data_IF_179219259437
#
_entry.id   IF_179219259437
#
_cell.length_a   1.000
_cell.length_b   1.000
_cell.length_c   1.000
_cell.angle_alpha   90.00
_cell.angle_beta   90.00
_cell.angle_gamma   90.00
#
_symmetry.space_group_name_H-M   'P 1'
#
loop_
_entity.id
_entity.type
_entity.pdbx_description
1 polymer ?
#
# COMPACT_ATOMS: atom_id res chain seq x y z
N UNK A 1 -12.49 -5.68 -20.00
CA UNK A 1 -12.48 -5.65 -20.96
C UNK A 1 -10.65 -4.53 -20.39
N UNK A 2 -9.68 -5.05 -20.50
CA UNK A 2 -8.68 -4.43 -20.99
C UNK A 2 -8.60 -3.25 -21.47
N UNK A 3 -8.52 -2.01 -20.94
CA UNK A 3 -8.06 -0.96 -22.03
C UNK A 3 -6.80 -0.85 -22.17
N UNK A 4 -6.63 -2.02 -23.35
CA UNK A 4 -4.92 -1.86 -24.38
C UNK A 4 -5.28 -0.83 -25.03
N UNK A 5 -3.37 -0.40 -25.05
CA UNK A 5 -3.75 0.99 -25.95
C UNK A 5 -2.60 1.20 -26.94
N UNK A 6 -2.23 1.89 -27.91
CA UNK A 6 -0.72 2.49 -28.60
C UNK A 6 -0.32 3.17 -27.76
N UNK A 7 0.72 3.46 -27.78
CA UNK A 7 1.06 4.41 -27.10
C UNK A 7 1.35 5.53 -27.84
N UNK A 8 1.36 5.79 -29.65
CA UNK A 8 1.10 7.05 -30.42
C UNK A 8 -0.09 7.48 -29.76
N UNK A 9 -1.33 6.94 -29.31
CA UNK A 9 -2.98 7.59 -29.74
C UNK A 9 -3.34 7.89 -27.65
N UNK A 10 -1.64 7.88 -26.92
CA UNK A 10 -1.76 8.40 -25.75
C UNK A 10 -1.36 9.87 -25.53
N UNK A 11 -2.19 10.70 -25.11
CA UNK A 11 -1.57 12.28 -24.74
C UNK A 11 -1.20 11.96 -23.47
N UNK A 12 -0.09 13.02 -23.25
CA UNK A 12 0.87 12.66 -22.20
C UNK A 12 0.48 14.35 -21.28
N UNK A 13 0.13 14.57 -20.52
CA UNK A 13 0.21 15.57 -20.27
C UNK A 13 1.16 16.46 -19.29
N UNK A 14 1.95 15.33 -18.66
CA UNK A 14 2.95 15.92 -17.22
C UNK A 14 3.92 14.24 -16.81
N UNK A 15 4.86 14.81 -16.66
CA UNK A 15 6.19 14.23 -16.25
C UNK A 15 5.88 14.20 -14.57
N UNK A 16 5.64 12.81 -13.87
CA UNK A 16 5.02 12.71 -12.60
C UNK A 16 6.21 12.37 -11.63
N UNK A 17 7.06 11.24 -12.41
CA UNK A 17 8.12 10.67 -11.75
C UNK A 17 9.14 9.89 -12.54
N UNK A 18 10.06 9.84 -12.14
CA UNK A 18 11.35 8.76 -12.95
C UNK A 18 11.87 8.12 -11.92
N UNK A 19 11.53 6.51 -12.06
CA UNK A 19 12.01 5.33 -10.77
C UNK A 19 12.81 4.72 -11.79
N UNK A 20 13.40 3.51 -10.92
CA UNK A 20 14.11 2.16 -11.70
C UNK A 20 13.68 1.62 -12.16
N UNK A 21 12.47 1.45 -12.21
CA UNK A 21 11.44 0.68 -13.51
C UNK A 21 10.98 1.05 -14.61
N UNK A 22 10.63 2.69 -14.99
CA UNK A 22 10.04 3.34 -15.88
C UNK A 22 9.81 4.82 -15.37
N UNK A 23 9.20 5.17 -16.00
CA UNK A 23 8.92 7.06 -16.17
C UNK A 23 7.57 7.11 -16.16
N UNK A 24 7.09 7.48 -14.94
CA UNK A 24 5.46 7.80 -14.93
C UNK A 24 5.17 9.55 -15.64
N UNK A 25 4.14 9.15 -16.77
CA UNK A 25 3.33 10.29 -16.76
C UNK A 25 1.85 10.72 -16.90
N UNK A 26 1.50 11.80 -16.26
CA UNK A 26 0.35 12.08 -16.38
C UNK A 26 -0.60 12.43 -17.72
N UNK A 27 -1.60 11.44 -17.69
CA UNK A 27 -2.42 11.79 -19.03
C UNK A 27 -3.18 12.68 -19.18
N UNK A 28 -4.01 13.50 -20.04
CA UNK A 28 -4.36 14.34 -20.93
C UNK A 28 -5.96 13.71 -20.45
N UNK A 29 -5.98 12.41 -21.19
CA UNK A 29 -6.97 11.78 -21.33
C UNK A 29 -7.31 10.59 -20.94
N UNK A 30 -8.01 9.47 -20.42
CA UNK A 30 -9.13 10.22 -19.58
C UNK A 30 -8.34 10.66 -18.23
N UNK A 31 -8.56 11.60 -18.01
CA UNK A 31 -8.60 12.23 -16.51
C UNK A 31 -8.37 11.20 -15.08
N UNK A 32 -7.40 11.60 -14.33
CA UNK A 32 -7.19 10.54 -13.16
C UNK A 32 -6.63 9.33 -13.64
N UNK A 33 -6.01 9.25 -14.95
CA UNK A 33 -4.51 8.07 -15.01
C UNK A 33 -3.75 8.28 -15.49
N UNK A 34 -2.41 7.68 -15.09
CA UNK A 34 -1.62 7.61 -15.70
C UNK A 34 -0.64 6.36 -16.62
N UNK A 35 0.30 7.00 -16.71
CA UNK A 35 0.84 5.82 -18.09
C UNK A 35 2.10 5.81 -17.32
N UNK A 36 2.57 4.21 -17.33
CA UNK A 36 3.92 3.95 -16.49
C UNK A 36 4.79 3.71 -17.82
N UNK A 37 6.01 4.27 -18.45
CA UNK A 37 6.54 3.88 -19.56
C UNK A 37 7.95 3.13 -18.96
N UNK A 38 8.30 1.90 -18.82
CA UNK A 38 9.33 0.68 -18.91
C UNK A 38 10.56 1.48 -19.42
N UNK A 39 11.57 1.04 -18.74
CA UNK A 39 12.45 1.35 -19.30
C UNK A 39 13.30 0.42 -20.23
N UNK A 40 13.96 0.56 -21.21
CA UNK A 40 14.10 -0.30 -22.31
C UNK A 40 14.55 -1.74 -21.75
N UNK A 41 15.44 -1.76 -20.95
CA UNK A 41 16.24 -2.91 -19.53
C UNK A 41 15.08 -3.93 -18.73
N UNK A 42 14.09 -3.18 -19.07
CA UNK A 42 13.04 -3.94 -18.04
C UNK A 42 12.26 -4.67 -19.00
N UNK A 43 11.98 -6.33 -18.73
CA UNK A 43 11.69 -7.51 -18.99
C UNK A 43 10.48 -7.39 -18.55
N UNK A 44 9.41 -7.42 -19.13
CA UNK A 44 7.69 -7.54 -19.46
C UNK A 44 7.27 -8.85 -20.01
N UNK A 45 5.87 -8.83 -19.26
CA UNK A 45 5.84 -10.44 -19.33
C UNK A 45 4.19 -10.06 -20.09
N UNK A 46 3.63 -9.69 -21.18
CA UNK A 46 2.74 -9.29 -21.53
C UNK A 46 1.55 -9.73 -20.69
N UNK A 47 1.43 -11.40 -20.78
CA UNK A 47 0.19 -12.51 -20.58
C UNK A 47 0.34 -12.35 -19.17
N UNK A 48 1.32 -11.99 -18.30
CA UNK A 48 1.28 -12.19 -16.52
C UNK A 48 0.41 -10.38 -16.58
N UNK A 49 0.91 -9.45 -17.29
CA UNK A 49 0.82 -8.16 -16.64
C UNK A 49 -0.64 -8.47 -17.13
N UNK A 50 -1.50 -8.56 -18.30
CA UNK A 50 -2.80 -9.08 -18.63
C UNK A 50 -3.68 -9.91 -17.80
N UNK A 51 -3.20 -10.81 -17.03
CA UNK A 51 -3.78 -11.82 -16.18
C UNK A 51 -4.08 -10.73 -14.97
N UNK A 52 -2.86 -9.89 -14.29
CA UNK A 52 -2.89 -9.17 -12.91
C UNK A 52 -3.95 -8.13 -13.94
N UNK A 53 -3.90 -7.16 -14.21
CA UNK A 53 -5.46 -6.13 -14.90
C UNK A 53 -6.50 -7.31 -15.19
N UNK A 54 -6.47 -8.30 -15.12
CA UNK A 54 -8.13 -9.02 -15.34
C UNK A 54 -8.82 -9.48 -14.08
N UNK A 55 -7.66 -9.77 -12.82
CA UNK A 55 -7.86 -10.45 -11.49
C UNK A 55 -9.12 -9.73 -11.13
N UNK A 56 -9.04 -8.06 -11.00
CA UNK A 56 -10.67 -8.25 -10.04
C UNK A 56 -11.56 -7.83 -10.52
N UNK A 57 -12.13 -8.59 -11.78
CA UNK A 57 -12.79 -9.05 -12.41
C UNK A 57 -13.68 -10.29 -11.77
N UNK A 58 -12.41 -11.09 -11.48
CA UNK A 58 -12.92 -12.74 -10.61
C UNK A 58 -13.24 -12.41 -8.72
N UNK A 59 -12.68 -11.28 -8.75
CA UNK A 59 -12.90 -11.14 -6.89
C UNK A 59 -14.01 -11.09 -6.75
N UNK A 60 -14.86 -10.96 -5.31
CA UNK A 60 -16.21 -10.94 -5.16
C UNK A 60 -16.12 -9.30 -4.85
N UNK A 61 -17.45 -8.86 -4.91
CA UNK A 61 -18.03 -7.46 -5.36
C UNK A 61 -17.08 -6.47 -4.15
N UNK A 62 -17.42 -6.62 -3.29
CA UNK A 62 -16.47 -5.96 -1.76
C UNK A 62 -14.77 -6.07 -2.03
N UNK A 63 -14.52 -7.25 -2.42
CA UNK A 63 -12.97 -7.14 -2.61
C UNK A 63 -12.40 -6.11 -3.77
N UNK A 64 -12.76 -6.54 -4.86
CA UNK A 64 -12.85 -5.37 -6.09
C UNK A 64 -12.89 -3.81 -5.87
N UNK A 65 -13.96 -3.69 -4.63
CA UNK A 65 -14.00 -2.76 -4.30
C UNK A 65 -13.11 -1.91 -3.75
N UNK A 66 -12.85 -2.63 -2.32
CA UNK A 66 -11.76 -2.06 -2.05
C UNK A 66 -10.26 -2.24 -2.66
N UNK A 67 -9.83 -3.44 -3.15
CA UNK A 67 -8.39 -2.80 -4.13
C UNK A 67 -8.12 -2.04 -5.33
N UNK A 68 -9.76 -1.87 -5.78
CA UNK A 68 -9.67 -0.93 -7.16
C UNK A 68 -9.98 0.83 -6.01
N UNK A 69 -10.47 0.95 -4.70
CA UNK A 69 -10.55 2.21 -4.39
C UNK A 69 -9.18 2.70 -3.78
N UNK A 70 -7.98 1.34 -3.06
CA UNK A 70 -6.96 1.52 -2.47
C UNK A 70 -5.59 1.28 -2.94
N UNK A 71 -5.93 1.53 -4.00
CA UNK A 71 -4.45 0.84 -5.58
C UNK A 71 -5.02 1.64 -6.53
N UNK A 72 -3.14 2.04 -6.86
CA UNK A 72 -3.04 2.14 -8.42
C UNK A 72 -3.16 0.94 -9.50
N UNK A 73 -4.42 0.23 -9.38
CA UNK A 73 -4.37 -1.31 -9.59
C UNK A 73 -3.89 -1.02 -11.48
N UNK A 74 -3.23 -1.92 -12.24
CA UNK A 74 -3.46 -2.08 -13.63
C UNK A 74 -4.83 -2.08 -14.54
N UNK A 75 -4.62 -1.31 -15.14
CA UNK A 75 -6.10 -1.12 -16.22
C UNK A 75 -5.66 -1.73 -17.55
N UNK A 76 -4.51 -1.65 -18.04
CA UNK A 76 -4.10 -1.67 -19.68
C UNK A 76 -2.74 -1.59 -20.07
N UNK A 77 -2.65 -2.57 -20.92
CA UNK A 77 -1.36 -2.93 -21.50
C UNK A 77 -1.26 -1.50 -22.46
N UNK A 78 0.12 -0.71 -22.62
CA UNK A 78 0.57 -0.33 -23.49
C UNK A 78 1.42 -0.35 -24.29
N UNK A 79 1.31 -0.24 -26.03
CA UNK A 79 2.39 -0.97 -26.44
C UNK A 79 2.26 -0.28 -27.94
N UNK A 80 3.90 -0.24 -28.30
CA UNK A 80 4.42 0.65 -29.05
C UNK A 80 5.14 -0.25 -30.46
N UNK A 81 4.51 -0.54 -31.91
CA UNK A 81 5.45 -1.43 -32.64
C UNK A 81 4.73 -3.21 -32.21
N UNK A 82 4.07 -3.23 -31.62
CA UNK A 82 3.92 -4.35 -31.40
C UNK A 82 4.59 -5.35 -29.44
N UNK A 83 5.51 -4.27 -29.06
CA UNK A 83 5.91 -4.83 -27.92
C UNK A 83 5.18 -4.14 -27.00
N UNK A 84 4.77 -4.89 -26.16
CA UNK A 84 4.50 -4.29 -24.29
C UNK A 84 5.58 -3.30 -24.01
N UNK A 85 5.37 -2.03 -23.90
CA UNK A 85 6.28 -1.15 -23.24
C UNK A 85 5.60 -0.30 -22.15
N UNK A 86 4.79 -0.80 -21.49
CA UNK A 86 4.13 -0.25 -20.39
C UNK A 86 2.92 -0.42 -20.12
N UNK A 87 2.21 0.33 -19.17
CA UNK A 87 0.76 0.31 -18.67
C UNK A 87 -0.16 1.22 -18.38
N UNK A 88 -1.23 1.14 -18.22
CA UNK A 88 -2.14 2.63 -18.06
C UNK A 88 -2.59 2.18 -16.83
N UNK A 89 -3.10 3.06 -15.35
CA UNK A 89 -3.21 2.73 -14.17
C UNK A 89 -3.83 4.01 -13.63
N UNK A 90 -4.40 4.06 -12.51
CA UNK A 90 -5.34 5.36 -11.78
C UNK A 90 -4.05 5.66 -11.29
N UNK A 91 -4.34 6.72 -11.24
CA UNK A 91 -3.32 8.10 -10.34
C UNK A 91 -4.02 8.18 -9.03
N UNK A 92 -3.27 8.21 -8.32
CA UNK A 92 -3.43 8.10 -6.61
C UNK A 92 -3.77 9.71 -6.42
N UNK A 93 -5.37 9.78 -5.48
CA UNK A 93 -6.10 10.47 -5.53
C UNK A 93 -5.90 11.47 -4.62
N UNK A 94 -6.21 12.65 -4.80
CA UNK A 94 -5.78 13.81 -4.66
C UNK A 94 -5.41 14.42 -3.20
N UNK A 95 -6.25 13.70 -2.09
CA UNK A 95 -6.40 12.96 -0.57
C UNK A 95 -4.44 12.73 0.14
N UNK A 96 -4.51 11.69 -1.31
CA UNK A 96 -3.08 11.34 -0.79
C UNK A 96 -1.80 12.31 -0.90
N UNK A 97 -1.80 13.55 -1.39
CA UNK A 97 -1.27 14.40 -1.66
C UNK A 97 -0.92 15.94 -0.81
N UNK A 98 0.05 16.24 -0.70
CA UNK A 98 0.24 17.55 0.04
C UNK A 98 1.15 18.03 -0.65
N UNK A 99 1.14 19.55 -0.43
CA UNK A 99 2.22 20.89 -0.70
C UNK A 99 3.44 20.83 0.35
N UNK A 100 4.52 19.99 0.00
CA UNK A 100 6.10 20.27 0.93
C UNK A 100 6.98 21.63 0.25
N UNK A 101 7.19 22.91 0.84
CA UNK A 101 8.40 23.52 0.14
C UNK A 101 7.54 23.74 -1.34
N UNK A 102 6.40 24.44 -1.38
CA UNK A 102 5.52 24.69 -2.50
C UNK A 102 5.72 23.60 -4.04
N UNK A 103 5.94 22.30 -3.51
CA UNK A 103 5.84 21.54 -4.45
C UNK A 103 4.83 19.83 -3.92
N UNK A 104 3.39 19.45 -5.26
CA UNK A 104 3.33 18.60 -4.77
C UNK A 104 3.73 17.22 -4.49
N UNK A 105 3.47 16.45 -3.47
CA UNK A 105 4.14 15.45 -2.75
C UNK A 105 3.28 14.15 -2.36
N UNK A 106 3.47 13.01 -2.86
CA UNK A 106 2.65 11.72 -1.99
C UNK A 106 2.69 12.12 -0.75
N UNK A 107 1.98 11.35 0.09
CA UNK A 107 1.94 11.29 1.21
C UNK A 107 2.26 9.65 1.53
N UNK A 108 3.52 9.71 1.35
CA UNK A 108 4.61 8.15 1.86
C UNK A 108 4.51 7.92 2.68
N UNK A 109 4.98 6.60 3.16
CA UNK A 109 4.75 6.43 4.70
C UNK A 109 6.29 6.70 5.33
N UNK A 110 7.17 7.15 4.47
CA UNK A 110 8.69 7.11 5.11
C UNK A 110 8.67 8.43 5.79
N UNK A 111 7.31 9.37 5.61
CA UNK A 111 6.80 10.88 6.47
C UNK A 111 6.28 9.88 7.74
N UNK A 112 6.03 8.86 8.03
CA UNK A 112 5.60 8.48 9.36
C UNK A 112 6.56 7.92 9.78
N UNK A 113 7.96 7.42 9.07
CA UNK A 113 8.81 6.21 10.03
C UNK A 113 9.90 6.80 10.55
N UNK A 114 10.37 7.88 9.74
CA UNK A 114 11.70 8.58 9.78
C UNK A 114 11.39 9.82 10.60
N UNK A 115 12.55 10.60 11.20
CA UNK A 115 12.57 11.13 12.37
C UNK A 115 11.91 12.67 11.41
N UNK A 116 11.51 13.90 12.52
CA UNK A 116 10.54 14.92 11.34
C UNK A 116 11.81 15.78 10.87
N UNK A 117 11.87 16.37 9.67
CA UNK A 117 12.60 16.89 9.19
C UNK A 117 12.22 18.29 9.32
N UNK A 118 12.63 19.83 9.17
CA UNK A 118 12.57 20.90 8.74
C UNK A 118 11.36 20.93 7.71
N UNK A 119 11.37 20.82 6.40
CA UNK A 119 10.39 20.48 5.70
C UNK A 119 9.45 19.89 5.51
N UNK A 120 9.37 18.76 6.50
CA UNK A 120 8.05 18.71 6.82
C UNK A 120 7.34 19.19 7.83
N UNK A 121 7.60 20.45 8.67
CA UNK A 121 7.13 20.42 10.08
C UNK A 121 5.95 20.86 9.60
N UNK A 122 5.05 21.63 8.61
CA UNK A 122 3.69 21.66 8.22
C UNK A 122 3.10 20.42 8.19
N UNK A 123 3.35 19.16 7.59
CA UNK A 123 3.08 18.29 7.95
C UNK A 123 2.38 17.71 9.19
N UNK A 124 0.85 17.74 9.30
CA UNK A 124 0.04 17.07 10.35
C UNK A 124 0.12 15.30 10.74
N UNK A 125 0.89 14.47 12.01
CA UNK A 125 0.99 13.05 11.41
C UNK A 125 0.03 13.00 12.31
N UNK A 126 -0.34 11.52 11.91
CA UNK A 126 -1.45 10.94 13.12
C UNK A 126 -1.21 11.04 14.48
N UNK A 127 -2.27 10.77 15.06
CA UNK A 127 -2.30 10.33 16.52
C UNK A 127 -2.27 9.19 16.96
N UNK A 128 -1.95 8.55 17.74
CA UNK A 128 -1.85 7.03 18.18
C UNK A 128 -2.86 6.32 17.54
N UNK A 129 -4.22 6.81 18.00
CA UNK A 129 -5.67 5.95 17.44
C UNK A 129 -5.40 6.26 15.43
N UNK A 130 -5.00 7.55 14.88
CA UNK A 130 -5.11 7.14 13.35
C UNK A 130 -4.60 6.73 13.21
N UNK A 131 -3.52 6.10 14.03
CA UNK A 131 -1.80 5.28 13.31
C UNK A 131 -1.77 3.85 13.39
N UNK A 132 -2.99 3.58 14.56
CA UNK A 132 -3.66 2.15 14.43
C UNK A 132 -4.54 1.86 13.24
N UNK A 133 -5.14 2.97 12.83
CA UNK A 133 -6.54 2.60 11.61
C UNK A 133 -6.20 2.62 10.30
N UNK A 134 -4.68 3.29 10.82
CA UNK A 134 -3.36 3.25 8.93
C UNK A 134 -3.22 2.04 8.96
N UNK A 135 -2.38 1.16 10.08
CA UNK A 135 -2.50 -0.43 10.32
C UNK A 135 -3.45 -1.03 9.54
N UNK A 136 -4.78 -1.14 10.20
CA UNK A 136 -5.78 -1.62 9.99
C UNK A 136 -6.19 -1.77 8.53
N UNK A 137 -6.25 -0.20 7.83
CA UNK A 137 -6.44 -0.28 6.57
C UNK A 137 -5.93 -1.10 5.58
N UNK A 138 -4.12 -1.05 5.88
CA UNK A 138 -3.33 -1.37 5.42
C UNK A 138 -3.55 -3.42 5.29
N UNK A 139 -3.80 -3.51 6.83
CA UNK A 139 -4.23 -4.87 6.74
C UNK A 139 -5.33 -5.32 5.78
N UNK A 140 -6.04 -5.04 6.51
CA UNK A 140 -7.02 -5.27 5.25
C UNK A 140 -6.83 -5.51 3.77
N UNK A 141 -6.10 -4.49 3.49
CA UNK A 141 -5.92 -4.46 2.04
C UNK A 141 -5.05 -5.40 1.99
N UNK A 142 -3.69 -6.06 2.41
CA UNK A 142 -3.10 -7.17 2.20
C UNK A 142 -4.07 -8.39 2.34
N UNK A 143 -5.25 -8.73 3.86
CA UNK A 143 -5.80 -9.88 3.73
C UNK A 143 -6.62 -10.26 2.33
N UNK A 144 -7.26 -9.03 1.94
CA UNK A 144 -8.02 -9.17 0.60
C UNK A 144 -6.96 -9.50 -0.86
N UNK A 145 -5.82 -9.29 -1.02
CA UNK A 145 -5.07 -9.32 -1.50
C UNK A 145 -4.33 -10.52 -1.26
N UNK A 146 -4.34 -11.35 -0.07
CA UNK A 146 -3.73 -12.78 -0.12
C UNK A 146 -5.17 -13.73 -0.17
N UNK A 147 -6.37 -13.54 0.30
CA UNK A 147 -7.13 -14.53 -0.08
C UNK A 147 -7.40 -14.56 -1.66
N UNK A 148 -7.32 -13.58 -2.44
CA UNK A 148 -7.11 -14.00 -3.51
C UNK A 148 -5.77 -13.90 -4.38
N UNK A 149 -4.81 -14.67 -3.78
CA UNK A 149 -3.71 -15.30 -4.18
C UNK A 149 -2.72 -13.89 -4.84
N UNK A 150 -2.78 -12.50 -4.42
CA UNK A 150 -2.31 -11.63 -4.86
C UNK A 150 -1.28 -11.62 -3.94
N UNK A 151 0.10 -11.77 -4.94
CA UNK A 151 1.45 -11.32 -4.02
C UNK A 151 1.76 -9.88 -4.04
N UNK A 152 1.77 -8.97 -3.47
CA UNK A 152 2.69 -7.38 -3.11
C UNK A 152 3.77 -7.08 -3.45
N UNK A 153 4.70 -8.39 -3.60
CA UNK A 153 6.25 -8.20 -3.65
C UNK A 153 6.68 -7.11 -3.19
N UNK A 154 6.52 -6.11 -3.83
CA UNK A 154 7.71 -4.62 -3.07
C UNK A 154 6.94 -3.67 -2.33
N UNK A 155 6.67 -4.44 -1.53
CA UNK A 155 6.27 -3.50 -0.11
C UNK A 155 7.30 -2.78 0.91
N UNK A 156 7.08 -1.49 0.39
CA UNK A 156 8.30 0.02 0.55
C UNK A 156 7.46 0.94 1.46
N UNK A 157 8.46 1.52 2.45
CA UNK A 157 7.57 3.01 2.61
C UNK A 157 7.18 4.04 0.84
N UNK A 158 7.77 3.80 0.00
CA UNK A 158 7.45 4.66 -1.05
C UNK A 158 5.86 4.01 -1.63
N UNK A 159 6.23 3.18 -1.73
CA UNK A 159 4.82 2.40 -2.53
C UNK A 159 3.52 2.35 -1.38
N UNK A 160 3.48 2.94 -0.30
CA UNK A 160 2.42 2.84 0.48
C UNK A 160 2.04 4.30 0.89
N UNK A 161 0.61 4.93 0.50
CA UNK A 161 0.41 5.84 0.77
C UNK A 161 -0.70 6.30 1.97
N UNK A 162 -0.82 7.40 2.71
CA UNK A 162 -1.50 7.48 3.59
C UNK A 162 -1.83 8.89 3.32
N UNK A 163 -3.66 8.77 4.28
CA UNK A 163 -4.36 10.96 4.22
C UNK A 163 -5.14 10.12 5.48
N UNK A 164 -4.95 11.32 6.29
CA UNK A 164 -6.27 11.57 7.25
C UNK A 164 -7.23 12.34 6.50
N UNK A 165 -7.08 13.20 5.34
CA UNK A 165 -8.40 13.64 4.94
C UNK A 165 -9.29 12.81 4.41
N UNK A 166 -10.77 13.07 4.85
CA UNK A 166 -11.98 12.34 5.02
C UNK A 166 -11.69 11.74 6.26
N UNK A 167 -10.80 11.20 7.14
CA UNK A 167 -10.59 10.14 7.84
C UNK A 167 -9.15 9.32 7.25
N UNK A 168 -8.41 8.46 8.00
CA UNK A 168 -7.50 7.68 8.00
C UNK A 168 -8.15 6.64 6.50
N UNK A 169 -6.73 6.49 5.79
CA UNK A 169 -7.00 5.98 4.69
C UNK A 169 -6.02 5.67 4.04
N UNK A 170 -5.90 4.64 3.21
CA UNK A 170 -4.53 3.89 2.67
C UNK A 170 -4.68 4.11 0.97
N UNK A 171 -3.49 4.23 0.29
CA UNK A 171 -3.58 3.91 -0.75
C UNK A 171 -1.86 3.14 -1.61
N UNK A 172 -2.30 2.08 -2.23
CA UNK A 172 -1.01 1.18 -2.51
C UNK A 172 -0.71 2.33 -4.50
N UNK A 173 0.39 2.01 -4.36
CA UNK A 173 1.15 2.70 -5.86
C UNK A 173 1.98 1.57 -6.74
N UNK A 174 2.52 1.51 -7.64
CA UNK A 174 3.19 0.95 -8.35
C UNK A 174 3.04 -0.98 -7.94
N UNK A 175 1.55 -1.13 -8.09
CA UNK A 175 1.10 -2.55 -8.22
C UNK A 175 1.22 -3.50 -9.64
N UNK A 176 1.98 -2.75 -10.19
CA UNK A 176 2.49 -3.57 -11.27
C UNK A 176 3.33 -4.62 -11.51
N UNK A 177 4.09 -4.52 -10.01
CA UNK A 177 4.94 -5.31 -9.17
C UNK A 177 4.21 -6.27 -8.70
N UNK A 178 2.70 -6.61 -8.31
CA UNK A 178 2.25 -7.52 -7.75
C UNK A 178 1.77 -8.53 -8.66
N UNK A 179 1.99 -9.74 -8.16
CA UNK A 179 1.71 -11.24 -8.91
C UNK A 179 0.83 -11.92 -8.28
N UNK A 180 0.52 -13.03 -9.48
CA UNK A 180 -0.54 -13.82 -8.96
C UNK A 180 0.19 -15.01 -8.22
N UNK A 181 0.13 -15.85 -6.96
CA UNK A 181 0.91 -16.78 -6.22
C UNK A 181 1.07 -17.94 -7.57
N UNK A 182 1.70 -18.75 -7.34
CA UNK A 182 1.92 -19.79 -8.41
C UNK A 182 2.61 -19.44 -9.71
N UNK A 183 2.44 -18.11 -10.07
CA UNK A 183 2.23 -17.28 -11.40
C UNK A 183 3.91 -16.71 -11.30
N UNK A 184 4.28 -16.78 -12.80
CA UNK A 184 5.48 -15.54 -13.16
C UNK A 184 4.70 -14.13 -12.44
N UNK A 185 5.79 -13.14 -11.71
CA UNK A 185 5.17 -11.82 -11.96
C UNK A 185 5.64 -11.60 -13.35
N UNK A 186 4.63 -10.26 -13.31
CA UNK A 186 5.16 -9.90 -15.00
C UNK A 186 6.15 -8.80 -14.95
N UNK A 187 6.68 -8.08 -14.58
CA UNK A 187 7.57 -7.29 -14.27
C UNK A 187 8.20 -7.94 -13.26
N UNK A 188 9.76 -8.29 -13.13
CA UNK A 188 10.64 -8.93 -12.27
C UNK A 188 10.72 -8.06 -10.68
N UNK A 189 10.51 -8.27 -10.03
CA UNK A 189 10.04 -7.83 -8.82
C UNK A 189 11.47 -7.02 -8.07
N UNK A 190 11.46 -5.83 -7.43
CA UNK A 190 13.13 -5.39 -6.63
C UNK A 190 12.20 -4.94 -5.18
N UNK A 191 13.34 -5.80 -4.68
CA UNK A 191 13.04 -5.67 -3.19
C UNK A 191 14.08 -4.34 -3.07
N UNK A 192 13.18 -3.19 -2.00
CA UNK A 192 13.51 -1.89 -1.55
C UNK A 192 14.66 -2.60 -0.22
N UNK A 193 15.48 -1.71 -0.19
CA UNK A 193 16.85 -1.84 1.02
C UNK A 193 15.57 -1.25 1.99
N UNK A 194 16.02 -2.72 3.08
CA UNK A 194 15.80 -2.61 4.67
C UNK A 194 14.39 -2.84 4.68
N UNK A 195 13.07 -3.86 3.40
CA UNK A 195 12.53 -4.19 3.56
C UNK A 195 12.28 -5.11 3.01
N UNK A 196 13.52 -6.19 2.53
CA UNK A 196 13.44 -7.38 2.22
C UNK A 196 13.45 -8.45 3.21
N UNK A 197 12.71 -9.54 3.14
CA UNK A 197 12.32 -10.87 3.86
C UNK A 197 13.83 -11.51 3.77
N UNK A 198 14.73 -11.31 5.05
CA UNK A 198 15.91 -12.21 4.93
C UNK A 198 15.57 -13.48 4.73
N UNK A 199 14.74 -14.42 5.08
CA UNK A 199 14.87 -16.03 4.79
C UNK A 199 14.54 -15.60 2.81
N UNK A 200 13.97 -14.76 2.42
CA UNK A 200 13.53 -14.90 0.87
C UNK A 200 14.98 -14.93 -0.32
N UNK A 201 14.93 -15.96 -1.26
CA UNK A 201 15.95 -15.36 -2.39
C UNK A 201 15.54 -14.33 -3.04
N UNK A 202 16.77 -13.42 -3.17
CA UNK A 202 16.82 -12.06 -3.92
C UNK A 202 15.51 -12.27 -5.15
N UNK A 203 14.82 -11.76 -5.22
CA UNK A 203 13.99 -11.51 -6.49
C UNK A 203 12.76 -12.68 -6.16
N UNK A 204 12.49 -13.72 -5.01
CA UNK A 204 11.43 -14.09 -5.36
C UNK A 204 10.45 -13.30 -3.79
N UNK A 205 9.40 -13.44 -4.59
CA UNK A 205 8.16 -12.90 -3.54
C UNK A 205 7.14 -14.08 -3.68
N UNK A 206 6.68 -14.35 -2.03
CA UNK A 206 5.39 -15.13 -2.10
C UNK A 206 4.93 -14.85 -1.04
N UNK A 207 3.86 -15.06 -0.70
CA UNK A 207 2.50 -14.80 0.51
C UNK A 207 3.33 -14.82 1.83
N UNK A 208 4.47 -15.80 1.63
CA UNK A 208 4.74 -15.99 3.24
C UNK A 208 5.95 -14.57 3.33
N UNK A 209 6.90 -14.81 2.18
CA UNK A 209 7.80 -13.12 2.36
C UNK A 209 7.06 -12.10 2.53
N UNK A 210 5.65 -11.89 1.41
CA UNK A 210 4.64 -10.43 2.36
C UNK A 210 4.49 -10.73 3.52
N UNK A 211 3.92 -11.44 4.13
CA UNK A 211 3.78 -11.81 5.74
C UNK A 211 4.82 -10.88 6.22
N UNK A 212 5.60 -11.55 6.11
CA UNK A 212 7.37 -10.65 6.83
C UNK A 212 6.99 -9.35 6.84
N UNK A 213 7.34 -8.76 5.19
CA UNK A 213 6.90 -7.35 5.16
C UNK A 213 5.95 -6.16 5.79
N UNK A 214 4.62 -7.51 6.12
CA UNK A 214 3.47 -6.98 6.33
C UNK A 214 3.65 -6.84 7.97
N UNK A 215 4.58 -7.73 8.93
CA UNK A 215 5.05 -7.63 9.97
C UNK A 215 5.62 -6.41 10.36
N UNK A 216 6.92 -5.88 9.19
CA UNK A 216 7.66 -4.95 8.94
C UNK A 216 6.90 -3.63 9.06
N UNK A 217 5.79 -3.84 8.23
CA UNK A 217 4.96 -2.51 8.02
C UNK A 217 4.36 -1.85 9.25
N UNK A 218 3.60 -3.17 9.83
CA UNK A 218 2.81 -3.04 11.26
C UNK A 218 3.47 -2.37 12.80
N UNK A 219 5.00 -2.71 12.46
CA UNK A 219 6.22 -2.93 13.65
C UNK A 219 6.35 -1.29 13.47
N UNK A 220 6.85 -1.08 11.67
CA UNK A 220 7.47 0.22 12.05
C UNK A 220 6.37 1.18 12.13
N UNK A 221 5.34 1.22 11.63
CA UNK A 221 4.40 2.66 12.00
C UNK A 221 3.67 2.48 12.96
N UNK A 222 3.89 0.89 14.28
CA UNK A 222 2.98 1.38 15.23
C UNK A 222 4.17 2.20 16.08
N UNK A 223 5.22 1.52 16.12
CA UNK A 223 6.56 2.35 16.54
C UNK A 223 7.27 3.94 16.52
N UNK A 224 6.82 4.16 14.85
CA UNK A 224 7.09 5.16 14.21
C UNK A 224 8.70 5.50 14.09
N UNK A 225 9.16 4.31 13.73
CA UNK A 225 10.72 3.76 13.53
C UNK A 225 11.00 3.04 12.66
N UNK A 226 11.59 3.45 11.58
CA UNK A 226 11.85 3.06 9.95
C UNK A 226 12.81 1.94 9.72
N UNK A 227 13.64 1.52 11.04
CA UNK A 227 14.60 0.34 11.10
C UNK A 227 14.25 -0.78 12.09
N UNK A 228 12.93 -0.86 12.60
CA UNK A 228 12.70 -1.73 13.51
C UNK A 228 12.52 -3.17 12.46
N UNK A 229 12.68 -4.28 13.50
CA UNK A 229 12.16 -5.41 12.45
C UNK A 229 11.59 -5.99 13.51
N UNK A 230 10.39 -7.61 13.27
CA UNK A 230 10.16 -8.28 14.11
C UNK A 230 11.15 -9.10 15.25
N UNK A 231 12.21 -9.45 14.99
CA UNK A 231 13.71 -10.09 15.72
C UNK A 231 14.02 -8.90 16.61
N UNK A 232 13.85 -7.14 16.20
CA UNK A 232 14.26 -6.27 17.02
C UNK A 232 13.60 -5.82 18.28
N UNK A 233 11.90 -6.15 17.69
CA UNK A 233 10.82 -6.48 18.58
C UNK A 233 10.84 -7.50 19.93
N UNK A 234 11.47 -8.52 19.23
CA UNK A 234 11.60 -9.95 20.00
C UNK A 234 12.81 -9.52 21.00
N UNK A 235 13.82 -8.84 21.02
CA UNK A 235 15.35 -8.75 21.88
C UNK A 235 14.95 -7.42 22.86
N UNK A 236 13.84 -6.44 22.05
CA UNK A 236 13.65 -5.30 23.40
C UNK A 236 12.88 -5.55 24.33
N UNK A 237 13.19 -5.65 25.43
CA UNK A 237 11.94 -5.03 25.99
C UNK A 237 11.00 -4.02 26.02
N UNK A 238 11.67 -2.96 25.89
CA UNK A 238 10.69 -1.53 25.32
C UNK A 238 9.94 -1.11 24.60
N UNK A 239 10.49 -2.34 23.11
CA UNK A 239 9.46 -2.28 21.94
C UNK A 239 8.41 -3.68 22.53
N UNK A 240 8.80 -4.80 23.27
CA UNK A 240 7.74 -5.23 23.13
C UNK A 240 6.40 -4.76 24.58
N UNK A 241 7.07 -4.02 25.27
CA UNK A 241 5.88 -3.44 26.18
C UNK A 241 5.36 -2.18 25.52
N UNK A 242 6.01 -1.22 24.79
CA UNK A 242 4.88 -0.48 24.00
C UNK A 242 4.19 -1.27 22.95
N UNK A 243 4.53 -2.39 22.38
CA UNK A 243 3.27 -3.05 21.61
C UNK A 243 2.39 -3.86 22.32
N UNK A 244 2.97 -4.35 23.61
CA UNK A 244 2.48 -5.19 24.44
C UNK A 244 2.57 -6.65 24.06
N UNK A 245 1.78 -7.82 24.70
CA UNK A 245 1.89 -9.01 24.52
C UNK A 245 1.71 -10.03 23.14
N UNK A 246 -0.13 -9.17 22.96
CA UNK A 246 -0.50 -10.13 21.73
C UNK A 246 0.23 -9.69 20.52
N UNK A 247 0.73 -8.59 19.98
CA UNK A 247 1.82 -8.13 18.98
C UNK A 247 2.86 -8.25 18.81
N UNK A 248 3.34 -8.49 20.68
CA UNK A 248 4.79 -8.86 20.36
C UNK A 248 4.93 -10.57 20.29
N UNK A 249 3.94 -11.05 20.08
CA UNK A 249 3.72 -12.64 20.09
C UNK A 249 3.43 -12.51 18.30
N UNK A 250 2.85 -11.88 17.92
CA UNK A 250 2.50 -11.79 16.25
C UNK A 250 3.89 -11.31 15.60
N UNK A 251 4.66 -10.63 16.23
CA UNK A 251 6.24 -10.49 15.13
C UNK A 251 7.22 -11.44 15.86
N UNK A 252 7.15 -12.18 16.87
CA UNK A 252 7.90 -13.34 17.45
C UNK A 252 7.52 -14.62 16.44
N UNK A 253 6.55 -14.97 16.03
CA UNK A 253 5.87 -15.15 14.90
C UNK A 253 6.37 -15.14 13.44
N UNK A 254 6.34 -13.81 13.00
CA UNK A 254 6.70 -13.41 11.55
C UNK A 254 8.32 -13.66 11.60
N UNK A 255 8.75 -13.78 12.67
CA UNK A 255 10.32 -13.80 12.05
C UNK A 255 11.19 -15.32 11.72
N UNK A 256 10.05 -15.94 12.13
CA UNK A 256 10.32 -17.26 11.27
C UNK A 256 9.48 -18.19 10.12
N UNK A 257 9.98 -18.63 9.30
CA UNK A 257 9.36 -18.55 7.97
C UNK A 257 8.29 -19.79 7.95
N UNK A 258 7.34 -20.10 7.33
CA UNK A 258 6.19 -21.14 7.76
C UNK A 258 5.18 -20.47 8.82
N UNK A 259 5.89 -19.81 9.51
CA UNK A 259 4.65 -19.26 10.62
C UNK A 259 4.17 -18.27 10.95
N UNK A 260 4.56 -17.26 9.72
CA UNK A 260 3.94 -15.92 9.53
C UNK A 260 2.63 -15.64 9.95
N UNK A 261 2.74 -14.89 10.45
CA UNK A 261 0.52 -14.15 10.85
C UNK A 261 0.41 -14.02 9.88
N UNK A 262 -1.04 -14.22 9.36
CA UNK A 262 -1.68 -13.67 8.15
C UNK A 262 -2.42 -12.27 8.70
N UNK A 263 -2.55 -11.10 7.84
CA UNK A 263 -2.97 -10.39 8.09
C UNK A 263 -4.25 -9.58 9.25
N UNK A 264 -5.39 -10.81 8.83
CA UNK A 264 -6.50 -11.25 10.30
C UNK A 264 -5.95 -11.28 11.20
N UNK A 265 -5.02 -12.45 11.49
CA UNK A 265 -4.26 -12.05 13.17
C UNK A 265 -3.62 -10.86 13.74
N UNK A 266 -3.50 -9.95 13.01
CA UNK A 266 -2.62 -8.76 13.33
C UNK A 266 -4.04 -7.28 13.65
N UNK A 267 -4.88 -7.93 12.66
CA UNK A 267 -6.51 -6.88 12.58
C UNK A 267 -6.92 -7.18 13.92
N UNK A 268 -7.20 -8.32 14.40
CA UNK A 268 -7.75 -9.11 15.38
C UNK A 268 -7.10 -8.67 16.73
N UNK A 269 -5.79 -8.79 16.69
CA UNK A 269 -5.05 -8.02 18.07
C UNK A 269 -5.14 -6.48 18.25
N UNK A 270 -4.98 -5.91 17.05
CA UNK A 270 -5.35 -4.17 17.13
C UNK A 270 -6.55 -3.96 17.35
N UNK A 271 -7.54 -4.71 16.92
CA UNK A 271 -9.18 -4.39 16.99
C UNK A 271 -9.65 -4.58 18.77
N UNK A 272 -9.44 -5.86 19.08
CA UNK A 272 -9.65 -6.31 20.14
C UNK A 272 -9.31 -5.90 21.76
N UNK A 273 -7.99 -4.99 21.26
CA UNK A 273 -7.19 -4.08 22.24
C UNK A 273 -7.77 -2.75 22.66
N UNK A 274 -8.58 -2.28 21.50
CA UNK A 274 -9.15 -0.79 21.47
C UNK A 274 -10.68 -1.07 21.35
N UNK A 275 -11.30 -1.07 22.63
CA UNK A 275 -12.68 -0.32 22.86
C UNK A 275 -12.29 0.68 22.51
N UNK A 276 -11.16 1.74 23.11
CA UNK A 276 -10.91 3.15 22.65
C UNK A 276 -11.19 3.70 21.48
N UNK A 277 -10.81 2.57 20.20
CA UNK A 277 -11.07 3.19 19.13
C UNK A 277 -12.69 3.03 18.62
N UNK A 278 -13.42 2.25 19.01
CA UNK A 278 -14.54 2.36 18.53
C UNK A 278 -15.09 3.41 19.23
N UNK A 279 -14.99 4.56 20.33
CA UNK A 279 -15.00 5.37 20.43
C UNK A 279 -14.77 6.72 20.21
N UNK A 280 -13.83 6.29 18.97
CA UNK A 280 -13.83 7.67 18.41
C UNK A 280 -14.62 7.92 17.04
N UNK A 281 -15.61 7.31 17.29
CA UNK A 281 -16.65 7.43 15.96
C UNK A 281 -16.29 6.96 14.45
N UNK A 282 -15.40 5.91 14.63
CA UNK A 282 -14.87 5.56 12.99
C UNK A 282 -15.90 3.69 13.68
N UNK A 283 -17.13 3.68 13.22
CA UNK A 283 -17.67 2.46 12.88
C UNK A 283 -17.20 1.55 11.79
N UNK A 284 -16.24 0.55 12.38
CA UNK A 284 -16.27 -0.33 11.29
C UNK A 284 -17.34 -1.10 10.71
N UNK A 285 -18.38 -0.69 9.74
CA UNK A 285 -19.24 -1.32 9.20
C UNK A 285 -18.44 -2.34 8.39
N UNK A 286 -19.45 -3.55 9.06
CA UNK A 286 -19.12 -5.10 8.96
C UNK A 286 -19.48 -5.33 7.38
N UNK A 287 -20.26 -4.46 6.99
CA UNK A 287 -21.09 -4.86 5.45
C UNK A 287 -20.25 -3.22 4.31
N UNK A 288 -19.74 -2.70 4.88
CA UNK A 288 -19.42 -1.61 3.51
C UNK A 288 -18.23 -1.32 3.69
N UNK A 289 -17.08 -1.30 2.81
CA UNK A 289 -15.88 -1.61 2.50
C UNK A 289 -15.60 0.15 2.39
N UNK A 290 -15.59 0.89 3.34
CA UNK A 290 -15.61 2.18 3.32
C UNK A 290 -16.85 3.32 4.51
N UNK A 291 -16.23 3.12 5.62
CA UNK A 291 -16.88 3.94 6.39
C UNK A 291 -17.38 5.76 5.71
N UNK A 292 -17.89 6.06 5.19
CA UNK A 292 -19.08 7.50 4.90
C UNK A 292 -19.26 8.51 6.50
N UNK A 293 -18.05 7.99 7.40
CA UNK A 293 -18.10 9.00 8.57
C UNK A 293 -17.99 10.48 8.09
N UNK A 294 -19.29 11.41 8.43
CA UNK A 294 -18.96 12.78 8.18
C UNK A 294 -18.66 13.30 9.44
N UNK A 295 -17.91 14.63 10.14
CA UNK A 295 -17.92 14.42 11.00
C UNK A 295 -19.01 15.60 11.71
N UNK A 296 -19.46 15.26 12.84
CA UNK A 296 -20.83 15.70 13.44
C UNK A 296 -20.07 16.96 13.95
N UNK A 297 -20.57 18.55 13.12
CA UNK A 297 -20.63 19.30 13.42
C UNK A 297 -20.25 20.09 15.41
N UNK A 298 -20.04 20.26 16.01
CA UNK A 298 -19.78 20.46 16.99
C UNK A 298 -19.39 22.49 17.39
N UNK A 299 -20.09 23.28 16.91
CA UNK A 299 -20.43 24.17 17.24
C UNK A 299 -21.99 24.55 17.40
N UNK A 300 -22.52 24.63 18.65
CA UNK A 300 -23.61 26.02 18.65
C UNK A 300 -23.12 25.63 20.41
N UNK A 301 -22.86 26.33 20.55
CA UNK A 301 -22.75 26.81 22.35
C UNK A 301 -24.78 26.93 22.75
N UNK A 302 -25.24 26.75 23.66
CA UNK A 302 -26.15 26.73 24.29
C UNK A 302 -26.37 28.23 25.04
N UNK A 303 -27.67 28.94 24.56
CA UNK A 303 -27.90 29.95 25.41
C UNK A 303 -29.02 29.55 26.41
#
# INVERSE_FOLDING_TARGET
MTDDAELADLGVAALLANGGQGVVYRLRRPAGMVLKLYHDEVEVLPAELGALIDLPGGMAAADRELVTASTAWPRGRVFRDGRCVGLLMREAPDRFATRLAGRRRLLELQFLLYPRRAMWAALALPSGPERCWLVVHYLRLFDVLHRNKVVFADVSMRNLLWTLSGGPAVFAIDCDGFRVADRPAAVRPRDTVGWADPAARPGEATLDSDRYKLALLTVRLLLGDHAVTPEDVCASPAKRAALGPLLTSLAAAAAHPGRRPPANSWMKALTGRNADLVQCGYVVDRHSGFGSGSPADRSRPRR
#
